data_IF_336867874798
#
_entry.id   IF_336867874798
#
_cell.length_a   1.000
_cell.length_b   1.000
_cell.length_c   1.000
_cell.angle_alpha   90.00
_cell.angle_beta   90.00
_cell.angle_gamma   90.00
#
_symmetry.space_group_name_H-M   'P 1'
#
loop_
_entity.id
_entity.type
_entity.pdbx_description
1 polymer ?
#
# COMPACT_ATOMS: atom_id res chain seq x y z
N UNK A 1 -2.92 16.32 2.08
CA UNK A 1 -2.00 15.72 3.51
C UNK A 1 -2.37 13.89 2.63
N UNK A 2 -1.04 13.40 2.81
CA UNK A 2 -1.02 12.25 2.20
C UNK A 2 -1.33 10.99 2.02
N UNK A 3 -2.08 10.96 1.08
CA UNK A 3 -2.84 9.27 0.69
C UNK A 3 -2.50 8.27 -0.29
N UNK A 4 -1.10 7.95 0.11
CA UNK A 4 -0.34 7.20 -0.83
C UNK A 4 -0.68 5.79 -1.06
N UNK A 5 -0.71 5.17 -2.40
CA UNK A 5 -0.71 3.91 -2.52
C UNK A 5 0.76 3.42 -2.69
N UNK A 6 1.34 2.03 -2.56
CA UNK A 6 2.51 1.35 -2.99
C UNK A 6 1.87 0.08 -3.44
N UNK A 7 2.33 0.08 -4.55
CA UNK A 7 2.08 -1.43 -5.42
C UNK A 7 3.29 -2.25 -5.69
N UNK A 8 3.13 -3.10 -4.85
CA UNK A 8 4.77 -4.12 -4.87
C UNK A 8 4.84 -4.15 -3.27
N UNK A 9 4.94 -6.04 -2.88
CA UNK A 9 5.45 -6.12 -1.98
C UNK A 9 6.28 -6.97 -1.67
N UNK A 10 7.55 -6.51 -2.63
CA UNK A 10 8.81 -7.12 -2.35
C UNK A 10 9.87 -6.48 -1.24
N UNK A 11 11.14 -6.77 -1.62
CA UNK A 11 11.74 -6.61 -0.32
C UNK A 11 11.86 -4.58 -0.68
N UNK A 12 11.99 -4.22 -1.24
CA UNK A 12 12.10 -2.49 -1.34
C UNK A 12 10.42 -1.90 -1.04
N UNK A 13 9.82 -2.57 -1.92
CA UNK A 13 7.98 -2.29 -1.29
C UNK A 13 8.09 -2.55 0.45
N UNK A 14 8.78 -3.53 0.56
CA UNK A 14 8.97 -3.62 2.99
C UNK A 14 9.79 -1.73 3.23
N UNK A 15 10.96 -1.78 2.61
CA UNK A 15 11.54 -0.62 3.28
C UNK A 15 10.27 0.46 2.68
N UNK A 16 10.10 0.74 1.91
CA UNK A 16 9.33 2.19 1.17
C UNK A 16 8.36 2.16 2.60
N UNK A 17 7.20 0.83 3.15
CA UNK A 17 6.15 0.89 3.78
C UNK A 17 7.19 1.36 5.12
N UNK A 18 7.83 0.78 5.66
CA UNK A 18 8.22 1.41 6.87
C UNK A 18 8.79 2.40 7.05
N UNK A 19 9.41 3.37 5.86
CA UNK A 19 9.92 4.74 5.77
C UNK A 19 8.57 5.86 6.04
N UNK A 20 7.40 5.16 4.99
CA UNK A 20 6.20 5.80 4.79
C UNK A 20 5.33 6.01 6.36
N UNK A 21 5.42 4.85 6.93
CA UNK A 21 4.55 4.67 7.93
C UNK A 21 5.55 5.46 9.03
N UNK A 22 6.68 5.97 9.16
CA UNK A 22 7.50 6.72 10.35
C UNK A 22 7.14 7.91 9.97
N UNK A 23 6.59 8.64 8.72
CA UNK A 23 6.88 10.01 8.76
C UNK A 23 4.54 10.26 8.76
N UNK A 24 4.25 10.29 9.93
CA UNK A 24 2.46 9.87 9.78
C UNK A 24 1.94 11.40 10.03
N UNK A 25 3.31 12.25 9.98
CA UNK A 25 2.47 13.94 9.58
C UNK A 25 2.40 14.07 7.95
N UNK A 26 3.25 13.43 7.34
CA UNK A 26 3.10 13.33 5.89
C UNK A 26 1.98 12.56 5.25
N UNK A 27 2.26 11.44 5.73
CA UNK A 27 1.73 10.08 5.18
C UNK A 27 0.17 9.10 6.16
N UNK A 28 -1.13 10.36 6.08
CA UNK A 28 -1.85 9.97 6.74
C UNK A 28 -2.82 8.60 6.37
N UNK A 29 -3.19 8.61 5.22
CA UNK A 29 -3.90 7.17 4.69
C UNK A 29 -2.56 6.21 3.76
N UNK A 30 -2.32 5.26 4.19
CA UNK A 30 -1.41 4.39 3.25
C UNK A 30 -2.12 3.18 3.04
N UNK A 31 -1.69 2.73 2.08
CA UNK A 31 -2.38 1.18 1.14
C UNK A 31 -1.09 0.40 0.57
N UNK A 32 -1.49 -0.75 0.97
CA UNK A 32 -0.28 -1.73 0.36
C UNK A 32 -0.64 -2.97 -1.08
N UNK A 33 -0.63 -2.64 -2.13
CA UNK A 33 -1.15 -3.70 -3.03
C UNK A 33 -0.33 -4.08 -3.41
N UNK A 34 -0.37 -5.80 -3.94
CA UNK A 34 0.26 -6.83 -4.51
C UNK A 34 -0.32 -7.59 -5.40
N UNK A 35 0.42 -8.73 -6.41
CA UNK A 35 -0.82 -9.87 -6.75
C UNK A 35 -0.99 -10.55 -5.41
N UNK A 36 0.30 -10.76 -4.74
CA UNK A 36 -0.30 -11.78 -3.62
C UNK A 36 -0.07 -10.82 -2.14
N UNK A 37 -1.68 -10.69 -2.00
CA UNK A 37 -2.08 -10.05 -0.88
C UNK A 37 -1.45 -10.15 0.50
N UNK A 38 -1.35 -11.50 0.79
CA UNK A 38 -0.63 -12.23 2.14
C UNK A 38 0.90 -11.43 2.64
N UNK A 39 1.28 -11.18 1.69
CA UNK A 39 2.83 -10.18 1.29
C UNK A 39 2.40 -8.93 1.90
N UNK A 40 1.74 -8.00 1.55
CA UNK A 40 0.96 -7.00 2.12
C UNK A 40 0.32 -6.86 3.45
N UNK A 41 -0.02 -7.83 3.71
CA UNK A 41 -1.21 -7.78 4.83
C UNK A 41 0.45 -8.32 5.96
N UNK A 42 1.36 -8.99 5.93
CA UNK A 42 2.52 -9.23 6.65
C UNK A 42 3.24 -8.28 6.83
N UNK A 43 3.23 -6.90 6.28
CA UNK A 43 4.06 -5.96 6.06
C UNK A 43 3.20 -4.65 7.00
N UNK A 44 2.05 -4.85 6.79
CA UNK A 44 0.88 -3.84 7.31
C UNK A 44 0.86 -4.60 9.06
N UNK A 45 1.39 -5.70 9.18
CA UNK A 45 0.87 -6.44 10.86
C UNK A 45 2.58 -5.77 11.36
N UNK A 46 3.58 -5.70 10.28
CA UNK A 46 4.82 -5.41 10.90
C UNK A 46 5.20 -3.98 11.12
N UNK A 47 4.21 -3.29 10.30
CA UNK A 47 5.35 -1.93 10.25
C UNK A 47 3.74 -0.75 10.55
N UNK A 48 2.76 -1.28 10.48
CA UNK A 48 1.76 -0.37 10.25
C UNK A 48 0.77 0.44 11.44
N UNK A 49 1.00 -0.50 12.63
CA UNK A 49 0.63 0.03 14.07
C UNK A 49 -1.43 -0.09 13.48
N UNK A 50 -1.64 -0.43 12.61
CA UNK A 50 -3.34 -0.65 12.18
C UNK A 50 -3.56 0.59 11.26
N UNK A 51 -2.79 1.38 10.95
CA UNK A 51 -2.77 2.25 10.04
C UNK A 51 -2.76 2.24 8.11
N UNK A 52 -2.35 1.18 7.80
CA UNK A 52 -2.15 0.46 6.81
C UNK A 52 -2.94 -0.17 6.10
N UNK A 53 -3.83 -0.28 5.07
CA UNK A 53 -4.69 -1.04 4.43
C UNK A 53 -3.88 -1.60 3.63
N UNK A 54 -4.74 -3.04 2.84
CA UNK A 54 -4.42 -3.54 2.10
C UNK A 54 -5.00 -4.33 0.87
N UNK A 55 -4.55 -4.52 -0.17
CA UNK A 55 -5.51 -4.66 -1.91
C UNK A 55 -4.97 -5.99 -2.17
N UNK A 56 -5.14 -6.73 -2.97
CA UNK A 56 -4.51 -7.31 -3.89
C UNK A 56 -4.73 -6.64 -5.36
N UNK A 57 -3.79 -6.88 -6.53
CA UNK A 57 -4.35 -6.07 -7.59
C UNK A 57 -2.90 -6.94 -8.80
N UNK A 58 -3.58 -6.86 -9.82
CA UNK A 58 -2.22 -7.44 -10.78
C UNK A 58 -2.06 -5.98 -11.51
N UNK A 59 -0.98 -6.02 -11.50
CA UNK A 59 -0.33 -4.79 -12.03
C UNK A 59 -0.37 -4.58 -13.40
N UNK A 60 -0.43 -5.81 -14.06
CA UNK A 60 -0.36 -6.04 -15.35
C UNK A 60 -1.46 -6.03 -16.34
N UNK A 61 -2.72 -5.60 -15.78
CA UNK A 61 -4.04 -5.63 -15.21
C UNK A 61 -4.62 -4.06 -15.11
N UNK A 62 -4.67 -3.36 -16.58
CA UNK A 62 -4.91 -2.41 -16.24
C UNK A 62 -6.52 -2.10 -15.94
N UNK A 63 -7.14 -3.02 -15.69
CA UNK A 63 -8.38 -2.34 -15.32
C UNK A 63 -8.65 -2.82 -13.65
N UNK A 64 -7.90 -3.77 -13.24
CA UNK A 64 -8.01 -3.81 -11.91
C UNK A 64 -7.27 -2.54 -11.34
N UNK A 65 -6.31 -2.10 -11.89
CA UNK A 65 -5.44 -0.64 -11.51
C UNK A 65 -6.64 0.42 -11.61
N UNK A 66 -7.27 0.88 -12.26
CA UNK A 66 -8.69 1.74 -12.59
C UNK A 66 -9.51 1.33 -11.36
N UNK A 67 -9.84 -0.08 -10.79
CA UNK A 67 -10.81 0.02 -10.21
C UNK A 67 -10.03 0.68 -8.70
N UNK A 68 -8.77 -0.13 -8.65
CA UNK A 68 -8.04 0.20 -6.97
C UNK A 68 -8.00 1.63 -7.00
N UNK A 69 -7.50 2.35 -7.91
CA UNK A 69 -7.40 3.76 -8.07
C UNK A 69 -8.44 4.20 -7.74
N UNK A 70 -9.46 4.09 -8.34
CA UNK A 70 -11.07 4.80 -7.87
C UNK A 70 -11.52 4.43 -6.89
N UNK A 71 -11.44 3.24 -6.31
CA UNK A 71 -11.97 2.90 -4.70
C UNK A 71 -11.09 3.53 -3.70
N UNK A 72 -9.89 3.63 -3.79
CA UNK A 72 -8.62 4.23 -2.86
C UNK A 72 -8.43 5.66 -2.65
N UNK A 73 -8.89 6.02 -4.42
CA UNK A 73 -8.56 7.42 -4.73
C UNK A 73 -6.79 8.13 -3.44
N UNK A 74 -5.70 7.70 -4.09
CA UNK A 74 -4.57 8.23 -3.61
C UNK A 74 -4.15 9.62 -4.36
N UNK A 75 -3.27 10.45 -3.39
CA UNK A 75 -3.03 11.50 -4.13
C UNK A 75 -1.89 11.64 -5.22
#
# INVERSE_FOLDING_TARGET
MGKVLIIGAGGVGTVVAHKVAQNPDVFTEIMIASRTKAKCDAIAQAVGGGRIKTAQVDADNVNELIELFNSYKPE
#
